data_IF_535698916896
#
_entry.id   IF_535698916896
#
_cell.length_a   1.000
_cell.length_b   1.000
_cell.length_c   1.000
_cell.angle_alpha   90.00
_cell.angle_beta   90.00
_cell.angle_gamma   90.00
#
_symmetry.space_group_name_H-M   'P 1'
#
loop_
_entity.id
_entity.type
_entity.pdbx_description
1 polymer ?
#
# COMPACT_ATOMS: atom_id res chain seq x y z
N UNK A 1 16.93 39.06 -39.36
CA UNK A 1 17.01 38.19 -38.65
C UNK A 1 17.34 36.76 -39.73
N UNK A 2 18.29 36.26 -39.43
CA UNK A 2 18.59 35.48 -39.91
C UNK A 2 18.49 34.05 -39.58
N UNK A 3 17.63 33.35 -40.17
CA UNK A 3 16.41 32.19 -40.01
C UNK A 3 17.43 30.80 -39.88
N UNK A 4 17.70 30.53 -38.48
CA UNK A 4 18.51 28.97 -38.81
C UNK A 4 17.93 27.65 -40.08
N UNK A 5 19.08 27.34 -40.64
CA UNK A 5 19.06 26.42 -41.74
C UNK A 5 18.82 25.25 -41.17
N UNK A 6 19.10 24.90 -39.44
CA UNK A 6 18.83 23.33 -39.26
C UNK A 6 17.34 23.18 -38.45
N UNK A 7 16.73 22.05 -38.54
CA UNK A 7 15.93 21.36 -37.63
C UNK A 7 16.60 21.45 -36.31
N UNK A 8 15.83 22.70 -35.01
CA UNK A 8 15.95 22.71 -34.06
C UNK A 8 14.80 22.56 -33.64
N UNK A 9 14.84 21.77 -32.44
CA UNK A 9 13.76 21.63 -30.70
C UNK A 9 13.98 23.04 -29.97
N UNK A 10 12.64 23.07 -29.87
CA UNK A 10 12.41 23.97 -28.60
C UNK A 10 11.53 23.63 -27.74
N UNK A 11 12.00 22.99 -26.57
CA UNK A 11 10.77 22.77 -25.40
C UNK A 11 10.18 23.74 -24.33
N UNK A 12 9.47 24.55 -24.32
CA UNK A 12 9.13 25.52 -23.49
C UNK A 12 7.93 24.87 -22.40
N UNK A 13 7.97 24.67 -20.80
CA UNK A 13 7.46 24.63 -19.73
C UNK A 13 7.56 25.45 -18.87
N UNK A 14 6.06 25.81 -18.60
CA UNK A 14 5.31 26.97 -18.03
C UNK A 14 5.61 26.92 -16.45
N UNK A 15 5.46 25.36 -16.07
CA UNK A 15 5.58 25.23 -14.51
C UNK A 15 6.82 24.54 -13.95
N UNK A 16 7.72 25.23 -13.56
CA UNK A 16 9.18 25.26 -12.70
C UNK A 16 9.02 24.56 -11.25
N UNK A 17 8.02 24.67 -10.79
CA UNK A 17 7.63 24.00 -9.49
C UNK A 17 7.91 22.10 -9.62
N UNK A 18 7.90 21.37 -11.00
CA UNK A 18 8.44 20.35 -11.11
C UNK A 18 10.15 19.87 -11.01
N UNK A 19 10.66 21.16 -10.38
CA UNK A 19 12.00 20.98 -10.63
C UNK A 19 12.38 21.13 -8.81
N UNK A 20 11.48 21.32 -8.36
CA UNK A 20 11.96 21.67 -6.62
C UNK A 20 11.87 19.93 -6.10
N UNK A 21 13.11 19.54 -5.19
CA UNK A 21 13.84 18.33 -4.35
C UNK A 21 12.12 18.18 -3.91
N UNK A 22 11.07 18.48 -3.08
CA UNK A 22 9.89 18.00 -2.80
C UNK A 22 9.40 17.63 -3.99
N UNK A 23 9.65 17.64 -5.20
CA UNK A 23 9.02 17.37 -6.28
C UNK A 23 9.70 15.96 -7.50
N UNK A 24 10.76 16.29 -6.93
CA UNK A 24 12.23 15.55 -7.75
C UNK A 24 11.84 14.19 -7.00
N UNK A 25 11.50 13.89 -5.59
CA UNK A 25 11.26 12.82 -5.36
C UNK A 25 12.98 12.47 -4.24
N UNK A 26 13.08 11.93 -3.05
CA UNK A 26 13.96 11.77 -2.20
C UNK A 26 14.82 10.82 -2.80
N UNK A 27 16.14 10.72 -2.85
CA UNK A 27 16.74 9.80 -3.38
C UNK A 27 17.32 8.42 -2.77
N UNK A 28 17.50 8.57 -1.41
CA UNK A 28 17.70 7.89 -0.14
C UNK A 28 16.33 6.69 0.39
N UNK A 29 15.13 7.63 -0.11
CA UNK A 29 14.02 6.28 -0.15
C UNK A 29 13.14 5.44 -1.50
N UNK A 30 14.08 5.34 -2.63
CA UNK A 30 13.90 5.35 -3.94
C UNK A 30 12.82 5.80 -4.80
N UNK A 31 13.08 7.02 -5.30
CA UNK A 31 11.94 7.73 -5.90
C UNK A 31 10.58 7.53 -5.48
N UNK A 32 9.66 7.79 -4.83
CA UNK A 32 8.73 7.77 -4.50
C UNK A 32 7.77 7.66 -6.45
N UNK A 33 7.27 6.57 -6.72
CA UNK A 33 7.11 6.51 -8.29
C UNK A 33 5.29 6.73 -8.48
N UNK A 34 5.39 8.34 -7.35
CA UNK A 34 4.01 8.83 -7.54
C UNK A 34 4.43 9.85 -8.82
N UNK A 35 5.91 10.64 -8.90
CA UNK A 35 6.29 11.61 -9.53
C UNK A 35 7.27 11.29 -10.98
N UNK A 36 6.81 11.01 -12.19
CA UNK A 36 7.82 10.98 -12.70
C UNK A 36 8.56 12.34 -13.42
N UNK A 37 8.57 13.30 -12.70
CA UNK A 37 9.46 14.14 -13.19
C UNK A 37 10.70 14.18 -13.70
N UNK A 38 11.63 13.38 -12.62
CA UNK A 38 12.88 12.64 -13.22
C UNK A 38 13.22 12.43 -14.37
N UNK A 39 12.06 11.50 -14.71
CA UNK A 39 11.70 10.61 -16.74
C UNK A 39 11.63 11.52 -17.04
N UNK A 40 10.61 12.90 -16.87
CA UNK A 40 10.52 13.92 -18.08
C UNK A 40 11.38 14.20 -18.69
N UNK A 41 12.07 15.26 -17.35
CA UNK A 41 13.08 16.16 -17.73
C UNK A 41 14.06 15.05 -18.64
N UNK A 42 14.50 14.12 -18.04
CA UNK A 42 15.82 13.16 -18.85
C UNK A 42 14.76 12.74 -20.17
N UNK A 43 14.43 12.22 -20.22
CA UNK A 43 13.48 12.25 -21.74
C UNK A 43 13.56 13.11 -22.91
N UNK A 44 12.99 14.58 -21.87
CA UNK A 44 13.38 15.72 -22.92
C UNK A 44 15.01 16.31 -23.16
N UNK A 45 15.81 15.66 -22.42
CA UNK A 45 16.88 16.23 -22.61
C UNK A 45 17.24 15.22 -23.52
N UNK A 46 17.41 14.14 -23.54
CA UNK A 46 17.89 13.13 -24.96
C UNK A 46 17.47 13.37 -25.80
N UNK A 47 16.03 13.98 -25.83
CA UNK A 47 15.24 14.34 -26.89
C UNK A 47 15.61 15.78 -27.64
N UNK A 48 16.40 16.37 -27.11
CA UNK A 48 17.11 17.65 -27.44
C UNK A 48 18.73 18.00 -27.85
N UNK A 49 18.61 16.65 -27.29
CA UNK A 49 20.31 16.50 -27.59
C UNK A 49 20.81 14.75 -28.98
N UNK A 50 19.19 14.96 -29.31
CA UNK A 50 18.94 13.97 -30.60
C UNK A 50 19.58 12.89 -30.86
N UNK A 51 19.04 12.07 -29.53
CA UNK A 51 19.41 10.33 -29.70
C UNK A 51 18.14 9.91 -29.45
N UNK A 52 17.87 9.44 -30.89
CA UNK A 52 16.45 9.00 -30.97
C UNK A 52 16.14 7.53 -30.92
N UNK A 53 17.80 6.94 -31.25
CA UNK A 53 17.52 5.45 -30.59
C UNK A 53 17.43 5.11 -29.78
N UNK A 54 18.09 5.92 -28.81
CA UNK A 54 17.53 5.36 -27.32
C UNK A 54 16.33 5.93 -26.33
N UNK A 55 16.17 6.76 -27.07
CA UNK A 55 14.21 7.16 -26.63
C UNK A 55 13.37 6.10 -27.08
N UNK A 56 13.84 5.17 -28.13
CA UNK A 56 12.79 3.81 -28.47
C UNK A 56 12.91 2.63 -27.47
N UNK A 57 14.25 2.09 -26.69
CA UNK A 57 14.68 1.46 -25.94
C UNK A 57 14.35 1.71 -24.45
N UNK A 58 14.73 3.06 -24.08
CA UNK A 58 13.79 3.40 -22.55
C UNK A 58 12.34 3.65 -22.28
N UNK A 59 11.96 3.75 -23.32
CA UNK A 59 10.05 3.88 -22.95
C UNK A 59 9.58 2.57 -22.93
N UNK A 60 9.94 1.61 -22.89
CA UNK A 60 9.75 -0.22 -22.52
C UNK A 60 9.64 -0.06 -21.38
N UNK A 61 8.28 1.14 -20.81
CA UNK A 61 8.05 0.22 -19.30
C UNK A 61 8.15 -1.27 -19.01
N UNK A 62 9.03 -1.31 -17.53
CA UNK A 62 9.61 -2.30 -16.98
C UNK A 62 8.04 -3.40 -17.14
N UNK A 63 7.55 -3.98 -17.77
CA UNK A 63 6.35 -4.80 -17.67
C UNK A 63 6.19 -5.44 -15.97
N UNK A 64 5.40 -5.03 -15.29
CA UNK A 64 5.46 -5.75 -14.03
C UNK A 64 4.80 -6.89 -14.28
N UNK A 65 5.36 -7.81 -13.42
CA UNK A 65 5.03 -8.65 -13.39
C UNK A 65 4.12 -8.94 -11.85
N UNK A 66 2.98 -8.11 -11.75
CA UNK A 66 2.46 -8.60 -10.33
C UNK A 66 2.69 -10.00 -10.19
N UNK A 67 2.88 -10.27 -8.98
CA UNK A 67 2.22 -11.69 -8.37
C UNK A 67 0.85 -11.98 -7.87
N UNK A 68 0.30 -11.99 -9.03
CA UNK A 68 -1.13 -12.58 -9.44
C UNK A 68 -1.81 -12.74 -8.03
N UNK A 69 -0.97 -14.06 -7.70
CA UNK A 69 -1.22 -15.15 -6.25
C UNK A 69 -1.63 -14.50 -5.21
N UNK A 70 -0.30 -13.37 -5.08
CA UNK A 70 -0.05 -12.38 -3.87
C UNK A 70 -1.33 -11.76 -3.57
N UNK A 71 -1.59 -10.67 -4.82
CA UNK A 71 -3.26 -9.83 -5.23
C UNK A 71 -3.90 -10.67 -4.48
N UNK A 72 -4.43 -11.75 -5.22
CA UNK A 72 -5.54 -12.36 -5.05
C UNK A 72 -5.89 -12.86 -3.04
N UNK A 73 -5.03 -13.23 -2.33
CA UNK A 73 -4.83 -13.48 -1.31
C UNK A 73 -4.88 -12.05 -0.20
N UNK A 74 -4.36 -10.90 -0.94
CA UNK A 74 -4.32 -9.69 -0.59
C UNK A 74 -6.05 -9.09 -0.47
N UNK A 75 -6.12 -9.41 -1.47
CA UNK A 75 -8.00 -8.62 -2.17
C UNK A 75 -8.97 -9.88 -1.27
N UNK A 76 -8.87 -10.99 -1.13
CA UNK A 76 -9.58 -12.13 -0.25
C UNK A 76 -9.48 -11.58 1.12
N UNK A 77 -8.84 -11.07 2.26
CA UNK A 77 -8.22 -10.46 2.92
C UNK A 77 -8.49 -9.13 3.17
N UNK A 78 -8.63 -8.47 2.41
CA UNK A 78 -9.34 -7.25 2.45
C UNK A 78 -11.17 -7.18 2.02
N UNK A 79 -11.63 -7.89 1.33
CA UNK A 79 -12.95 -8.66 1.22
C UNK A 79 -13.58 -8.56 2.82
N UNK A 80 -12.67 -10.07 3.23
CA UNK A 80 -13.14 -10.40 4.55
C UNK A 80 -13.28 -9.51 6.05
N UNK A 81 -12.12 -8.32 5.66
CA UNK A 81 -12.40 -7.61 7.03
C UNK A 81 -13.59 -6.17 6.42
N UNK A 82 -13.50 -5.94 4.95
CA UNK A 82 -14.51 -5.27 4.85
C UNK A 82 -15.95 -4.48 5.85
N UNK A 83 -16.80 -5.84 5.46
CA UNK A 83 -17.46 -5.41 6.48
C UNK A 83 -17.18 -5.22 7.42
N UNK A 84 -16.77 -5.56 8.42
CA UNK A 84 -15.89 -5.45 10.28
C UNK A 84 -15.82 -3.84 10.19
N UNK A 85 -14.61 -3.47 9.11
CA UNK A 85 -14.93 -2.05 9.33
C UNK A 85 -15.59 -1.22 8.94
N UNK A 86 -16.25 -1.38 8.03
CA UNK A 86 -17.29 -0.48 7.64
C UNK A 86 -18.44 -0.73 8.85
N UNK A 87 -18.71 -1.54 9.74
CA UNK A 87 -19.34 -1.68 11.06
C UNK A 87 -18.74 -0.80 12.16
N UNK A 88 -17.50 -0.72 12.20
CA UNK A 88 -16.85 -0.27 13.09
C UNK A 88 -16.82 1.41 13.09
N UNK A 89 -16.54 1.40 11.98
CA UNK A 89 -16.42 3.00 11.37
C UNK A 89 -18.43 3.84 11.28
N UNK A 90 -19.30 3.09 10.70
CA UNK A 90 -20.34 3.60 10.92
C UNK A 90 -20.60 4.21 12.64
N UNK A 91 -20.31 2.95 13.65
CA UNK A 91 -20.20 3.42 14.96
C UNK A 91 -19.40 4.42 15.43
N UNK A 92 -17.96 4.86 14.99
CA UNK A 92 -17.19 5.80 15.44
C UNK A 92 -17.96 7.27 14.85
N UNK A 93 -18.62 7.25 13.82
CA UNK A 93 -18.91 8.27 13.28
C UNK A 93 -20.28 8.65 14.05
N UNK A 94 -21.32 7.44 14.34
CA UNK A 94 -22.45 8.32 14.93
C UNK A 94 -21.65 8.01 16.87
N UNK A 95 -20.76 7.95 16.91
CA UNK A 95 -20.36 8.19 18.43
C UNK A 95 -19.55 10.05 18.12
N UNK A 96 -18.85 10.04 17.34
CA UNK A 96 -18.56 11.54 16.74
C UNK A 96 -19.83 12.77 17.06
N UNK A 97 -21.07 12.57 16.01
CA UNK A 97 -21.98 13.09 15.98
C UNK A 97 -22.55 13.31 17.13
N UNK A 98 -22.99 12.60 18.59
CA UNK A 98 -23.32 12.60 19.31
C UNK A 98 -22.86 13.34 20.24
N UNK A 99 -20.94 13.16 20.14
CA UNK A 99 -20.24 14.24 20.92
C UNK A 99 -20.21 15.51 20.63
N UNK A 100 -20.39 15.80 19.24
CA UNK A 100 -20.51 17.09 18.81
C UNK A 100 -21.69 17.99 19.03
N UNK A 101 -22.84 16.76 19.17
CA UNK A 101 -24.58 17.16 19.25
C UNK A 101 -24.49 17.66 20.82
N UNK A 102 -23.57 17.26 21.24
CA UNK A 102 -23.68 17.26 23.13
C UNK A 102 -22.85 18.59 23.57
N UNK A 103 -21.66 19.01 22.42
CA UNK A 103 -20.76 20.26 22.27
C UNK A 103 -21.46 21.03 21.94
N UNK A 104 -22.21 21.41 20.71
CA UNK A 104 -23.02 22.58 20.36
C UNK A 104 -23.81 22.83 21.36
N UNK A 105 -24.15 23.88 22.29
CA UNK A 105 -25.00 24.65 22.92
C UNK A 105 -25.68 25.09 22.64
N UNK A 106 -26.94 24.69 23.20
CA UNK A 106 -28.28 24.83 22.08
C UNK A 106 -28.64 26.41 22.81
N UNK A 107 -28.82 27.15 21.64
CA UNK A 107 -29.80 28.12 22.11
C UNK A 107 -30.83 28.49 22.73
N UNK A 108 -30.95 28.30 23.78
CA UNK A 108 -32.07 28.63 24.70
C UNK A 108 -32.35 30.08 25.47
N UNK A 109 -32.67 30.85 24.14
CA UNK A 109 -33.28 32.45 24.45
C UNK A 109 -32.27 33.11 25.21
N UNK A 110 -31.21 33.73 24.51
CA UNK A 110 -31.05 34.97 24.97
C UNK A 110 -29.46 35.08 25.71
N UNK A 111 -28.96 34.41 25.61
CA UNK A 111 -27.53 34.12 26.24
C UNK A 111 -26.69 32.97 25.70
N UNK A 112 -25.37 32.82 24.58
CA UNK A 112 -24.99 31.41 24.60
C UNK A 112 -24.16 31.06 25.61
N UNK A 113 -24.76 29.96 26.79
CA UNK A 113 -24.77 28.89 27.62
C UNK A 113 -24.22 27.91 27.18
N UNK A 114 -22.52 27.88 27.25
CA UNK A 114 -21.74 26.38 27.01
C UNK A 114 -22.13 25.36 27.66
N UNK A 115 -22.82 24.61 27.44
CA UNK A 115 -23.41 22.93 28.16
C UNK A 115 -22.45 22.45 28.66
N UNK A 116 -21.20 23.21 28.64
CA UNK A 116 -20.05 22.36 29.28
C UNK A 116 -19.82 22.54 30.78
N UNK A 117 -20.60 22.36 31.17
CA UNK A 117 -20.58 22.86 32.74
C UNK A 117 -21.74 22.17 33.75
N UNK A 118 -22.84 21.22 33.35
CA UNK A 118 -23.21 19.74 34.00
C UNK A 118 -22.24 18.93 34.22
N UNK A 119 -22.30 18.32 35.60
CA UNK A 119 -21.66 17.27 35.71
C UNK A 119 -21.83 15.80 34.72
N UNK A 120 -22.91 15.74 34.37
CA UNK A 120 -23.95 14.73 33.98
C UNK A 120 -23.28 15.00 32.14
N UNK A 121 -22.93 15.93 32.04
CA UNK A 121 -22.77 16.03 30.38
C UNK A 121 -20.96 15.91 29.91
N UNK A 122 -20.43 16.23 31.06
CA UNK A 122 -18.92 15.57 31.17
C UNK A 122 -18.59 14.05 31.67
N UNK A 123 -19.72 13.50 32.64
CA UNK A 123 -19.80 11.84 32.28
C UNK A 123 -19.75 11.31 30.65
N UNK A 124 -21.03 11.92 30.47
CA UNK A 124 -21.23 11.06 29.17
C UNK A 124 -19.93 11.25 28.09
N UNK A 125 -20.03 12.65 27.82
CA UNK A 125 -18.37 12.76 26.86
C UNK A 125 -17.24 12.20 27.19
N UNK A 126 -16.83 11.90 28.36
CA UNK A 126 -15.84 10.83 29.04
C UNK A 126 -16.10 9.63 28.15
N UNK A 127 -17.40 8.85 28.70
CA UNK A 127 -17.94 7.86 27.86
C UNK A 127 -18.19 7.48 26.83
N UNK A 128 -18.22 8.01 25.77
CA UNK A 128 -18.33 8.27 24.76
C UNK A 128 -16.90 8.37 24.08
N UNK A 129 -15.56 9.15 24.42
CA UNK A 129 -14.59 9.23 24.37
C UNK A 129 -14.08 8.05 24.49
N UNK A 130 -14.15 7.11 26.04
CA UNK A 130 -13.95 5.82 25.91
C UNK A 130 -14.30 4.69 25.14
N UNK A 131 -15.25 4.85 24.39
CA UNK A 131 -15.92 4.53 23.36
C UNK A 131 -15.25 4.32 21.68
N UNK A 132 -14.96 5.40 21.89
CA UNK A 132 -13.99 5.60 20.35
C UNK A 132 -12.98 5.22 20.21
N UNK A 133 -12.25 5.14 21.71
CA UNK A 133 -10.85 4.39 21.96
C UNK A 133 -11.29 3.18 22.01
N UNK A 134 -11.82 2.44 22.30
CA UNK A 134 -12.14 1.04 22.54
C UNK A 134 -12.64 0.82 20.69
N UNK A 135 -13.34 1.55 19.97
CA UNK A 135 -13.84 1.00 18.41
C UNK A 135 -12.31 1.30 17.92
N UNK A 136 -11.48 2.12 18.29
CA UNK A 136 -10.25 2.21 17.82
C UNK A 136 -8.98 1.13 17.59
N UNK A 137 -8.86 0.62 18.67
CA UNK A 137 -8.30 -0.51 19.02
C UNK A 137 -9.14 -1.75 18.37
N UNK A 138 -10.23 -1.78 17.87
CA UNK A 138 -11.02 -3.05 18.11
C UNK A 138 -10.58 -2.86 15.87
N UNK A 139 -10.20 -1.24 15.33
CA UNK A 139 -9.80 -1.27 14.00
C UNK A 139 -7.97 -1.60 14.06
N UNK A 140 -7.47 -1.74 14.59
CA UNK A 140 -6.38 -2.06 14.81
C UNK A 140 -6.06 -3.60 15.61
N UNK A 141 -7.16 -4.04 15.55
CA UNK A 141 -7.38 -5.75 15.95
C UNK A 141 -7.97 -6.09 14.53
N UNK A 142 -8.65 -5.63 13.61
CA UNK A 142 -9.13 -5.99 12.52
C UNK A 142 -7.67 -6.00 11.55
N UNK A 143 -7.18 -4.38 11.80
CA UNK A 143 -5.96 -4.87 10.64
C UNK A 143 -4.42 -5.86 10.92
N UNK A 144 -4.64 -6.19 12.22
CA UNK A 144 -3.62 -7.21 12.42
C UNK A 144 -3.65 -8.82 12.40
N UNK A 145 -5.30 -8.52 12.30
CA UNK A 145 -5.52 -9.90 11.68
C UNK A 145 -5.75 -9.89 10.08
N UNK A 146 -5.95 -8.88 9.55
CA UNK A 146 -5.69 -9.03 8.03
C UNK A 146 -4.31 -9.68 7.69
N UNK A 147 -3.66 -8.69 7.90
CA UNK A 147 -2.27 -8.94 7.99
C UNK A 147 -1.32 -10.07 8.47
N UNK A 148 -1.99 -10.54 9.48
CA UNK A 148 -1.73 -11.95 10.23
C UNK A 148 -2.14 -13.14 8.89
N UNK A 149 -3.35 -13.13 8.81
CA UNK A 149 -4.54 -13.60 7.57
C UNK A 149 -3.45 -14.29 6.35
N UNK A 150 -2.96 -12.77 5.70
CA UNK A 150 -2.32 -12.70 4.58
C UNK A 150 -0.73 -13.41 4.79
N UNK A 151 -0.02 -13.40 6.11
CA UNK A 151 1.12 -13.96 5.97
C UNK A 151 0.67 -14.84 6.26
N UNK A 152 -0.37 -15.85 6.90
CA UNK A 152 -0.38 -16.97 7.27
C UNK A 152 -0.64 -18.08 5.70
N UNK A 153 -1.63 -16.84 4.44
CA UNK A 153 -1.50 -17.76 3.26
C UNK A 153 -0.19 -17.66 2.74
N UNK A 154 0.47 -16.62 2.57
CA UNK A 154 1.82 -16.36 2.01
C UNK A 154 2.71 -17.55 2.57
N UNK A 155 3.38 -17.75 3.82
CA UNK A 155 3.96 -18.77 4.40
C UNK A 155 3.55 -20.18 4.01
N UNK A 156 2.40 -20.71 4.17
CA UNK A 156 1.64 -21.59 3.33
C UNK A 156 2.54 -22.03 2.12
N UNK A 157 2.10 -21.00 1.08
CA UNK A 157 2.91 -20.95 -0.11
C UNK A 157 4.61 -21.56 -0.09
N UNK A 158 4.98 -20.41 0.91
CA UNK A 158 6.63 -20.78 1.07
C UNK A 158 7.46 -21.88 1.50
N UNK A 159 6.48 -22.30 2.58
CA UNK A 159 6.48 -23.61 3.27
C UNK A 159 6.93 -24.68 2.29
N UNK A 160 5.42 -24.95 1.35
CA UNK A 160 5.88 -25.83 0.28
C UNK A 160 6.62 -26.20 -0.78
N UNK A 161 6.96 -24.26 -1.17
CA UNK A 161 7.98 -24.60 -2.73
C UNK A 161 9.23 -24.69 -1.36
N UNK A 162 9.66 -24.74 0.05
CA UNK A 162 11.36 -24.88 0.53
C UNK A 162 11.12 -26.42 0.50
N UNK A 163 9.78 -27.58 1.25
CA UNK A 163 10.11 -28.43 1.55
C UNK A 163 9.89 -29.46 -0.22
N UNK A 164 9.42 -28.85 -1.10
CA UNK A 164 9.48 -29.29 -1.85
C UNK A 164 10.74 -30.00 -2.74
N UNK A 165 11.70 -29.13 -2.98
CA UNK A 165 12.95 -29.67 -3.41
C UNK A 165 13.58 -30.29 -2.35
N UNK A 166 13.98 -30.25 -1.27
CA UNK A 166 14.83 -31.55 -0.29
C UNK A 166 13.97 -32.64 -0.08
N UNK A 167 12.98 -32.92 -0.47
CA UNK A 167 12.01 -34.04 -0.26
C UNK A 167 12.01 -34.64 -1.36
N UNK A 168 11.93 -34.48 -2.86
CA UNK A 168 12.57 -35.14 -3.87
C UNK A 168 13.63 -35.59 -4.31
N UNK A 169 14.83 -34.64 -3.84
CA UNK A 169 15.99 -35.09 -3.34
C UNK A 169 15.90 -36.50 -2.27
N UNK A 170 15.32 -36.55 -1.19
CA UNK A 170 15.15 -37.33 -0.15
C UNK A 170 14.69 -38.38 -0.93
N UNK A 171 13.20 -38.68 -1.66
CA UNK A 171 12.73 -39.36 -2.66
C UNK A 171 13.79 -39.79 -3.44
N UNK A 172 14.74 -39.46 -4.43
CA UNK A 172 15.66 -40.35 -5.61
C UNK A 172 16.10 -40.65 -5.11
N UNK A 173 17.35 -40.11 -3.55
CA UNK A 173 18.07 -40.75 -3.09
C UNK A 173 17.58 -42.17 -2.56
N UNK A 174 16.31 -42.24 -2.09
CA UNK A 174 16.33 -43.47 -1.46
C UNK A 174 15.69 -44.61 -2.91
N UNK A 175 14.81 -44.39 -3.82
CA UNK A 175 14.96 -44.88 -4.49
C UNK A 175 16.62 -45.94 -5.30
N UNK A 176 17.64 -44.82 -5.17
CA UNK A 176 18.69 -45.03 -6.32
C UNK A 176 19.08 -46.32 -4.96
N UNK A 177 18.78 -45.81 -3.92
CA UNK A 177 19.40 -46.80 -2.80
C UNK A 177 19.08 -48.19 -2.49
N UNK A 178 17.67 -48.24 -2.92
CA UNK A 178 17.06 -49.31 -2.66
C UNK A 178 17.63 -50.17 -3.82
N UNK A 179 16.94 -49.76 -5.09
CA UNK A 179 17.74 -50.47 -6.23
C UNK A 179 18.82 -50.88 -6.50
N UNK A 180 19.50 -50.44 -6.01
CA UNK A 180 21.51 -50.12 -5.48
C UNK A 180 21.37 -51.92 -4.66
N UNK A 181 20.83 -52.15 -3.98
CA UNK A 181 20.43 -53.26 -2.40
C UNK A 181 20.20 -54.22 -3.60
N UNK A 182 19.00 -53.78 -4.18
CA UNK A 182 18.16 -55.02 -4.90
C UNK A 182 19.19 -56.03 -5.84
N UNK A 183 20.37 -54.92 -6.39
CA UNK A 183 20.75 -55.80 -7.19
C UNK A 183 21.66 -56.00 -6.93
N UNK A 184 22.99 -55.75 -5.62
CA UNK A 184 23.32 -56.33 -5.25
C UNK A 184 23.38 -57.45 -4.60
N UNK A 185 22.28 -57.66 -3.40
CA UNK A 185 21.74 -58.71 -3.17
C UNK A 185 21.51 -60.21 -4.52
N UNK A 186 20.66 -59.92 -5.08
CA UNK A 186 20.76 -60.82 -6.37
C UNK A 186 22.02 -61.30 -7.52
N UNK A 187 23.42 -61.03 -6.86
CA UNK A 187 24.23 -61.56 -7.34
C UNK A 187 25.51 -62.33 -6.36
#
# INVERSE_FOLDING_TARGET
>A
MTEGTQEGAIAIISDVDMLFDYFMGDAERGASRNNNNVDFIMNLVENLAGDEDLMTIRGKDSIGRPFTAINDIRERAAAAAAPKRAANQALMEKARQTLQEGQEGKDIGGGLMIIGQSEESIEKAQEIEIEIRKLQREENKISRNQRAEIQAAINSYEWRNMLITPALVLIIGLLVGITRKIKTAAK
#
